data_IF_058342601591
#
_entry.id   IF_058342601591
#
_cell.length_a   1.000
_cell.length_b   1.000
_cell.length_c   1.000
_cell.angle_alpha   90.00
_cell.angle_beta   90.00
_cell.angle_gamma   90.00
#
_symmetry.space_group_name_H-M   'P 1'
#
loop_
_entity.id
_entity.type
_entity.pdbx_description
1 polymer ?
#
# COMPACT_ATOMS: atom_id res chain seq x y z
N UNK A 1 8.56 2.61 0.67
CA UNK A 1 8.95 3.22 -0.89
C UNK A 1 7.17 3.56 -1.01
N UNK A 2 7.46 4.97 -1.61
CA UNK A 2 5.97 5.74 -2.02
C UNK A 2 5.36 5.54 -3.40
N UNK A 3 4.77 4.34 -3.34
CA UNK A 3 3.78 3.43 -4.35
C UNK A 3 3.21 4.25 -5.18
N UNK A 4 2.58 5.23 -4.52
CA UNK A 4 1.42 6.25 -4.94
C UNK A 4 1.70 7.57 -5.83
N UNK A 5 3.17 7.90 -5.33
CA UNK A 5 4.05 8.74 -6.39
C UNK A 5 4.81 8.16 -7.31
N UNK A 6 5.44 6.83 -7.18
CA UNK A 6 5.44 6.04 -8.13
C UNK A 6 4.24 6.00 -9.28
N UNK A 7 3.47 5.18 -8.70
CA UNK A 7 1.97 5.92 -9.56
C UNK A 7 1.60 7.11 -10.09
N UNK A 8 1.24 7.83 -9.78
CA UNK A 8 1.59 9.60 -10.44
C UNK A 8 2.20 9.33 -11.55
N UNK A 9 3.55 9.43 -11.70
CA UNK A 9 4.49 9.51 -12.29
C UNK A 9 4.18 8.45 -13.44
N UNK A 10 3.70 7.50 -12.84
CA UNK A 10 3.62 6.05 -14.69
C UNK A 10 2.13 6.99 -15.70
N UNK A 11 1.26 7.87 -14.39
CA UNK A 11 0.38 7.99 -14.68
C UNK A 11 0.45 10.03 -15.62
N UNK A 12 1.06 9.88 -15.83
CA UNK A 12 1.74 11.46 -16.01
C UNK A 12 0.99 12.62 -14.98
N UNK A 13 0.86 12.56 -14.07
CA UNK A 13 0.38 13.74 -13.51
C UNK A 13 1.33 13.85 -11.68
N UNK A 14 1.06 15.36 -11.62
CA UNK A 14 1.92 15.21 -10.53
C UNK A 14 0.75 15.37 -9.12
N UNK A 15 1.64 13.85 -8.34
CA UNK A 15 0.75 14.04 -7.25
C UNK A 15 1.28 15.42 -6.11
N UNK A 16 1.14 16.05 -5.41
CA UNK A 16 1.12 17.18 -4.34
C UNK A 16 1.55 16.21 -2.98
N UNK A 17 2.62 15.52 -2.60
CA UNK A 17 2.92 15.04 -1.31
C UNK A 17 2.98 16.51 -0.05
N UNK A 18 2.15 16.35 0.60
CA UNK A 18 2.20 17.30 2.04
C UNK A 18 2.52 15.93 3.02
N UNK A 19 3.54 16.40 3.58
CA UNK A 19 4.38 15.56 5.11
C UNK A 19 4.08 16.11 5.85
N UNK A 20 3.30 14.78 6.53
CA UNK A 20 2.88 14.78 7.42
C UNK A 20 3.94 13.88 8.70
N UNK A 21 4.47 14.90 9.63
CA UNK A 21 5.29 14.25 10.52
C UNK A 21 4.94 13.98 11.70
N UNK A 22 5.00 12.47 12.00
CA UNK A 22 4.80 12.25 13.83
C UNK A 22 6.11 11.99 14.70
N UNK A 23 6.51 13.14 14.86
CA UNK A 23 7.17 13.87 15.85
C UNK A 23 6.26 13.43 17.34
N UNK A 24 6.67 13.10 18.37
CA UNK A 24 6.22 13.19 19.55
C UNK A 24 5.73 14.34 19.63
N UNK A 25 4.19 14.62 20.23
CA UNK A 25 3.68 15.71 20.61
C UNK A 25 2.84 16.77 19.66
N UNK A 26 3.60 16.29 18.35
CA UNK A 26 2.55 16.58 16.87
C UNK A 26 1.41 16.23 16.98
N UNK A 27 0.22 16.68 17.36
CA UNK A 27 -1.35 16.54 16.62
C UNK A 27 -0.69 16.52 15.18
N UNK A 28 -1.64 15.55 14.70
CA UNK A 28 -2.30 15.46 13.61
C UNK A 28 -2.87 16.73 13.28
N UNK A 29 -3.02 17.13 12.13
CA UNK A 29 -3.92 18.58 11.69
C UNK A 29 -5.39 18.09 11.99
N UNK A 30 -6.10 18.84 12.98
CA UNK A 30 -7.56 18.31 13.76
C UNK A 30 -8.09 18.02 12.65
N UNK A 31 -8.48 19.08 11.46
CA UNK A 31 -9.18 19.02 10.56
C UNK A 31 -9.10 17.63 9.70
N UNK A 32 -7.94 16.80 9.59
CA UNK A 32 -7.24 15.76 8.92
C UNK A 32 -7.90 14.37 9.86
N UNK A 33 -7.39 14.46 10.95
CA UNK A 33 -8.19 13.67 12.12
C UNK A 33 -9.68 13.97 12.14
N UNK A 34 -10.37 14.51 11.92
CA UNK A 34 -11.87 14.81 11.79
C UNK A 34 -12.41 13.82 10.51
N UNK A 35 -11.60 13.86 9.14
CA UNK A 35 -12.04 13.43 8.07
C UNK A 35 -11.66 12.10 7.91
N UNK A 36 -10.06 11.73 8.71
CA UNK A 36 -9.90 10.09 8.57
C UNK A 36 -10.02 9.58 10.06
N UNK A 37 -10.95 9.06 10.37
CA UNK A 37 -11.34 8.28 11.65
C UNK A 37 -9.99 7.16 12.36
N UNK A 38 -9.27 6.96 11.37
CA UNK A 38 -8.95 5.60 10.95
C UNK A 38 -7.33 6.06 11.26
N UNK A 39 -7.30 7.58 11.23
CA UNK A 39 -5.84 8.19 11.47
C UNK A 39 -4.69 7.70 10.71
N UNK A 40 -4.81 6.55 9.97
CA UNK A 40 -4.02 5.74 8.68
C UNK A 40 -3.63 6.86 7.05
N UNK A 41 -2.32 6.60 7.52
CA UNK A 41 -1.37 7.29 6.43
C UNK A 41 -0.99 6.19 5.48
N UNK A 42 -1.14 6.25 4.28
CA UNK A 42 -1.40 7.27 3.46
C UNK A 42 -2.86 7.49 3.02
N UNK A 43 -3.06 9.41 3.07
CA UNK A 43 -4.88 9.42 2.55
C UNK A 43 -4.31 10.20 1.65
N UNK A 44 -5.48 10.22 0.48
CA UNK A 44 -5.27 11.22 -0.88
C UNK A 44 -6.65 11.65 -0.63
N UNK A 45 -6.76 13.23 -0.58
CA UNK A 45 -7.73 14.12 -0.70
C UNK A 45 -7.66 14.16 -2.54
N UNK A 46 -8.88 14.58 -3.05
CA UNK A 46 -9.07 14.67 -4.51
C UNK A 46 -10.81 15.19 -4.49
N UNK A 47 -10.68 16.74 -4.53
CA UNK A 47 -12.03 17.33 -4.24
C UNK A 47 -12.19 17.21 -3.19
N UNK A 48 -13.72 16.43 -2.40
CA UNK A 48 -14.50 16.54 -1.22
C UNK A 48 -14.51 14.94 -1.06
N UNK A 49 -13.52 14.13 -2.09
CA UNK A 49 -13.30 12.63 -1.87
C UNK A 49 -12.15 12.59 -0.75
N UNK A 50 -11.91 11.88 0.32
CA UNK A 50 -11.20 11.48 1.57
C UNK A 50 -11.17 9.97 1.10
N UNK A 51 -9.70 9.20 0.47
CA UNK A 51 -9.85 8.07 0.51
C UNK A 51 -8.59 7.88 1.46
N UNK A 52 -8.47 6.64 2.04
CA UNK A 52 -7.48 5.88 3.08
C UNK A 52 -6.87 4.74 2.70
N UNK A 53 -5.98 4.00 2.91
CA UNK A 53 -5.32 3.20 2.17
C UNK A 53 -4.69 2.99 0.75
N UNK A 54 -3.57 2.87 1.36
CA UNK A 54 -2.81 2.53 -0.14
C UNK A 54 -3.38 1.76 -1.23
N UNK A 55 -3.85 0.49 -1.07
CA UNK A 55 -4.60 -0.22 -2.19
C UNK A 55 -5.67 0.53 -2.90
N UNK A 56 -6.50 0.60 -2.24
CA UNK A 56 -7.79 1.17 -2.38
C UNK A 56 -7.22 2.73 -3.26
N UNK A 57 -6.23 3.86 -2.96
CA UNK A 57 -5.59 5.15 -3.59
C UNK A 57 -5.17 4.36 -5.18
N UNK A 58 -4.55 3.18 -5.10
CA UNK A 58 -4.03 3.07 -6.21
C UNK A 58 -5.09 2.60 -7.05
N UNK A 59 -6.05 2.07 -6.99
CA UNK A 59 -7.16 1.60 -7.18
C UNK A 59 -8.35 2.41 -7.94
N UNK A 60 -8.14 3.41 -7.16
CA UNK A 60 -9.38 4.69 -7.40
C UNK A 60 -8.27 5.87 -8.75
N UNK A 61 -6.74 5.66 -8.19
CA UNK A 61 -6.02 6.94 -9.53
C UNK A 61 -6.27 6.11 -10.58
N UNK A 62 -5.82 4.86 -10.83
CA UNK A 62 -6.16 4.14 -12.07
C UNK A 62 -7.26 4.29 -12.54
N UNK A 63 -8.24 4.45 -11.91
CA UNK A 63 -9.43 4.14 -12.58
C UNK A 63 -10.20 5.35 -13.16
N UNK A 64 -10.06 6.36 -12.44
CA UNK A 64 -10.24 8.23 -12.30
C UNK A 64 -9.17 8.57 -13.38
N UNK A 65 -7.98 8.16 -13.66
CA UNK A 65 -6.74 9.15 -14.04
C UNK A 65 -5.99 8.34 -15.21
N UNK A 66 -6.34 7.09 -15.21
CA UNK A 66 -5.95 6.30 -15.58
C UNK A 66 -6.06 6.50 -17.56
N UNK A 67 -5.14 6.24 -18.48
CA UNK A 67 -5.24 6.57 -20.08
C UNK A 67 -5.77 5.39 -20.57
N UNK A 68 -5.65 4.28 -19.96
CA UNK A 68 -5.74 3.16 -19.93
C UNK A 68 -6.21 2.05 -19.53
N UNK A 69 -6.58 1.06 -19.07
CA UNK A 69 -6.94 0.00 -18.51
C UNK A 69 -5.81 -1.00 -18.70
N UNK A 70 -5.00 -1.21 -18.47
CA UNK A 70 -3.48 -1.80 -18.58
C UNK A 70 -3.26 -1.88 -17.04
N UNK A 71 -3.26 -1.00 -16.33
CA UNK A 71 -2.92 -1.41 -14.78
C UNK A 71 -3.90 -1.70 -13.91
N UNK A 72 -5.45 -2.10 -14.33
CA UNK A 72 -6.52 -2.25 -13.43
C UNK A 72 -7.34 -2.41 -14.38
N UNK A 73 -7.57 -3.81 -15.39
CA UNK A 73 -8.30 -3.92 -16.15
C UNK A 73 -10.01 -3.88 -15.78
N UNK A 74 -10.68 -3.84 -16.54
CA UNK A 74 -12.43 -3.58 -16.54
C UNK A 74 -12.90 -4.84 -16.38
N UNK A 75 -12.37 -5.41 -17.35
CA UNK A 75 -12.99 -7.15 -17.01
C UNK A 75 -12.88 -7.76 -16.07
N UNK A 76 -14.15 -8.18 -15.49
CA UNK A 76 -13.85 -8.78 -14.22
C UNK A 76 -13.32 -10.19 -13.60
N UNK A 77 -12.41 -10.64 -14.51
CA UNK A 77 -11.43 -11.67 -14.41
C UNK A 77 -9.96 -11.29 -14.34
N UNK A 78 -10.29 -10.57 -15.02
CA UNK A 78 -8.70 -9.68 -15.10
C UNK A 78 -8.38 -8.56 -13.80
N UNK A 79 -9.40 -8.70 -13.51
CA UNK A 79 -9.81 -7.48 -12.34
C UNK A 79 -9.36 -8.48 -11.07
N UNK A 80 -10.43 -9.37 -10.67
CA UNK A 80 -10.14 -10.40 -9.92
C UNK A 80 -8.55 -11.04 -9.97
N UNK A 81 -7.94 -11.31 -10.63
CA UNK A 81 -6.68 -11.31 -10.62
C UNK A 81 -5.74 -10.27 -10.14
N UNK A 82 -5.83 -9.47 -10.68
CA UNK A 82 -5.09 -7.81 -9.69
C UNK A 82 -5.66 -7.58 -7.98
N UNK A 83 -6.98 -8.04 -8.28
CA UNK A 83 -7.10 -7.29 -6.68
C UNK A 83 -6.94 -8.69 -5.62
N UNK A 84 -7.25 -9.55 -5.96
CA UNK A 84 -6.44 -11.19 -5.16
C UNK A 84 -4.64 -10.81 -4.75
N UNK A 85 -4.22 -10.15 -5.97
CA UNK A 85 -2.47 -9.95 -5.34
C UNK A 85 -2.55 -8.60 -4.44
N UNK A 86 -3.58 -7.26 -4.71
CA UNK A 86 -3.81 -6.23 -3.78
C UNK A 86 -3.83 -6.81 -2.42
N UNK A 87 -4.97 -7.34 -1.95
CA UNK A 87 -5.26 -7.76 -1.08
C UNK A 87 -4.23 -9.02 -0.11
N UNK A 88 -3.75 -9.70 -1.02
CA UNK A 88 -2.49 -10.56 -0.53
C UNK A 88 -1.64 -10.11 0.01
N UNK A 89 -1.18 -8.97 -0.76
CA UNK A 89 -0.47 -7.95 0.14
C UNK A 89 -0.53 -7.30 1.20
N UNK A 90 -2.21 -6.50 1.34
CA UNK A 90 -2.39 -6.07 2.52
C UNK A 90 -2.46 -6.99 3.41
N UNK A 91 -3.14 -7.92 3.32
CA UNK A 91 -3.17 -9.26 4.51
C UNK A 91 -2.40 -10.18 5.06
N UNK A 92 -1.10 -10.48 4.31
CA UNK A 92 -0.56 -11.28 4.39
C UNK A 92 1.31 -10.51 4.20
N UNK A 93 1.36 -10.28 3.32
CA UNK A 93 2.78 -9.68 2.76
C UNK A 93 3.55 -8.66 3.54
N UNK A 94 2.31 -7.45 3.62
CA UNK A 94 2.92 -6.32 4.64
C UNK A 94 2.82 -6.59 6.16
N UNK A 95 1.78 -6.84 6.51
CA UNK A 95 1.77 -7.08 8.11
C UNK A 95 3.25 -8.27 8.08
N UNK A 96 3.57 -9.25 7.31
CA UNK A 96 4.69 -9.99 7.79
C UNK A 96 6.24 -9.45 7.53
N UNK A 97 6.12 -8.35 6.76
CA UNK A 97 7.19 -7.64 6.76
C UNK A 97 7.29 -6.49 7.66
N UNK A 98 6.21 -5.88 8.12
CA UNK A 98 6.00 -4.80 9.28
C UNK A 98 6.22 -5.89 10.46
N UNK A 99 6.64 -6.93 10.54
CA UNK A 99 6.37 -7.80 11.81
C UNK A 99 7.90 -8.31 12.32
N UNK A 100 8.87 -8.26 10.77
CA UNK A 100 10.14 -8.61 10.90
C UNK A 100 10.87 -7.52 10.48
N UNK A 101 10.80 -6.03 10.19
CA UNK A 101 11.44 -5.19 9.69
C UNK A 101 11.27 -3.92 10.67
N UNK A 102 9.89 -3.56 11.13
CA UNK A 102 9.16 -2.44 11.79
C UNK A 102 9.28 -2.47 13.08
N UNK A 103 8.98 -3.59 14.10
CA UNK A 103 9.01 -3.84 14.99
C UNK A 103 10.51 -3.86 15.74
N UNK A 104 11.56 -4.49 15.50
CA UNK A 104 12.59 -4.49 15.50
C UNK A 104 13.47 -3.07 15.57
N UNK A 105 13.43 -2.61 14.46
CA UNK A 105 14.30 -1.78 13.98
C UNK A 105 13.61 -0.40 14.19
N UNK A 106 12.01 -0.26 14.51
CA UNK A 106 11.79 1.32 15.25
C UNK A 106 11.29 1.31 16.52
N UNK A 107 11.18 0.19 17.44
CA UNK A 107 10.57 0.17 18.78
C UNK A 107 11.72 -0.06 19.66
N UNK A 108 12.53 -0.95 19.48
CA UNK A 108 13.40 -1.65 20.02
C UNK A 108 15.12 -1.43 19.73
N UNK A 109 16.10 -0.72 20.10
CA UNK A 109 17.56 -1.10 19.73
C UNK A 109 17.96 -2.21 19.92
N UNK A 110 17.20 -3.62 19.84
CA UNK A 110 17.96 -4.68 19.87
C UNK A 110 17.87 -5.37 18.80
N UNK A 111 19.43 -6.26 18.67
CA UNK A 111 19.37 -7.22 17.82
C UNK A 111 18.68 -7.98 17.40
N UNK A 112 18.31 -7.88 16.05
CA UNK A 112 17.59 -9.00 15.24
C UNK A 112 18.30 -10.27 15.55
N UNK A 113 17.79 -10.90 16.39
CA UNK A 113 17.93 -12.18 16.98
C UNK A 113 16.44 -13.15 17.53
N UNK A 114 16.03 -14.04 16.52
CA UNK A 114 14.81 -14.49 17.02
C UNK A 114 13.24 -14.68 16.40
N UNK A 115 13.78 -13.47 15.41
CA UNK A 115 12.47 -13.28 14.16
C UNK A 115 12.03 -14.26 13.66
N UNK A 116 11.09 -14.85 13.36
CA UNK A 116 10.67 -16.00 12.35
C UNK A 116 10.21 -15.15 11.02
N UNK A 117 11.51 -15.64 9.79
CA UNK A 117 11.44 -15.44 8.61
C UNK A 117 10.47 -16.30 8.01
N UNK A 118 9.63 -17.32 8.68
CA UNK A 118 9.34 -18.51 7.60
C UNK A 118 7.72 -17.89 7.24
N UNK A 119 7.14 -17.15 7.41
CA UNK A 119 5.91 -16.18 6.80
C UNK A 119 6.37 -15.67 5.93
N UNK A 120 7.63 -14.66 5.68
CA UNK A 120 7.65 -13.99 4.61
C UNK A 120 8.12 -15.32 3.49
N UNK A 121 8.95 -16.06 3.71
CA UNK A 121 9.66 -17.06 2.74
C UNK A 121 8.14 -17.50 2.17
N UNK A 122 7.22 -17.95 3.01
CA UNK A 122 5.92 -18.22 2.46
C UNK A 122 5.53 -17.29 1.45
N UNK A 123 5.40 -16.26 1.93
CA UNK A 123 4.48 -15.52 1.05
C UNK A 123 5.40 -14.85 -0.05
N UNK A 124 6.75 -14.88 -0.28
CA UNK A 124 7.55 -15.22 -1.68
C UNK A 124 7.53 -16.19 -2.52
N UNK A 125 7.34 -17.65 -1.67
CA UNK A 125 7.26 -18.86 -2.20
C UNK A 125 5.86 -18.51 -3.51
N UNK A 126 4.92 -17.90 -2.24
CA UNK A 126 3.96 -17.78 -2.92
C UNK A 126 3.39 -17.16 -4.23
N UNK A 127 4.44 -15.90 -3.99
CA UNK A 127 4.15 -14.56 -5.26
C UNK A 127 4.51 -15.52 -6.38
N UNK A 128 5.99 -16.29 -6.50
CA UNK A 128 6.59 -17.22 -7.53
C UNK A 128 5.86 -18.04 -8.24
N UNK A 129 4.70 -18.69 -7.14
CA UNK A 129 4.25 -19.90 -7.77
C UNK A 129 3.15 -19.14 -8.76
N UNK A 130 2.58 -17.60 -8.00
CA UNK A 130 1.70 -17.23 -8.94
C UNK A 130 2.10 -16.62 -10.09
N UNK A 131 3.49 -16.17 -10.19
CA UNK A 131 4.50 -15.37 -11.48
C UNK A 131 4.08 -17.14 -12.81
N UNK A 132 4.90 -18.55 -12.07
CA UNK A 132 4.88 -19.09 -12.61
C UNK A 132 3.43 -19.97 -13.66
N UNK A 133 2.33 -19.82 -12.63
CA UNK A 133 1.10 -20.29 -12.92
C UNK A 133 0.94 -19.46 -14.46
N UNK A 134 0.86 -18.02 -14.15
CA UNK A 134 0.66 -17.17 -15.46
C UNK A 134 1.29 -17.01 -16.35
N UNK A 135 2.41 -17.59 -17.02
CA UNK A 135 3.39 -18.08 -17.75
C UNK A 135 3.50 -19.05 -18.81
N UNK A 136 2.01 -19.56 -18.66
CA UNK A 136 1.54 -20.79 -19.10
C UNK A 136 0.12 -20.22 -20.63
#
# INVERSE_FOLDING_TARGET
>A
MNNIVKLGLILTFSVQLKQVTFAPGETLDTAFLKQNPRRSLPALVDGDLLICDSHAINAYLVSAYGKNDVLYPKDSKDRALVDQRLYFDAGEIFPTIKQIAVSPCLLVRTHIQGVSTHGLKDCILTLARYFLLSSK
#
